data_IF_455676411045
#
_entry.id   IF_455676411045
#
_cell.length_a   1.000
_cell.length_b   1.000
_cell.length_c   1.000
_cell.angle_alpha   90.00
_cell.angle_beta   90.00
_cell.angle_gamma   90.00
#
_symmetry.space_group_name_H-M   'P 1'
#
loop_
_entity.id
_entity.type
_entity.pdbx_description
1 polymer ?
#
# COMPACT_ATOMS: atom_id res chain seq x y z
N UNK A 1 -22.71 16.47 -2.00
CA UNK A 1 -22.02 15.17 -1.37
C UNK A 1 -20.47 14.92 -1.93
N UNK A 2 -19.30 15.74 -1.08
CA UNK A 2 -17.96 14.93 -1.48
C UNK A 2 -17.93 13.65 -0.61
N UNK A 3 -17.97 12.70 -2.16
CA UNK A 3 -17.32 11.37 -1.82
C UNK A 3 -15.65 11.06 -1.02
N UNK A 4 -16.32 10.82 -0.12
CA UNK A 4 -14.92 10.51 0.32
C UNK A 4 -14.06 10.18 -0.14
N UNK A 5 -12.34 10.28 -0.50
CA UNK A 5 -11.76 9.81 -2.10
C UNK A 5 -11.21 8.52 -1.29
N UNK A 6 -11.08 7.65 -1.68
CA UNK A 6 -11.46 6.11 -1.52
C UNK A 6 -9.50 5.96 -0.39
N UNK A 7 -9.53 5.83 0.81
CA UNK A 7 -8.55 5.99 1.25
C UNK A 7 -7.14 5.15 1.25
N UNK A 8 -7.54 4.71 0.05
CA UNK A 8 -6.81 3.15 -0.50
C UNK A 8 -5.50 3.49 -1.96
N UNK A 9 -4.19 3.78 -1.64
CA UNK A 9 -3.57 3.83 -2.77
C UNK A 9 -3.36 2.75 -3.49
N UNK A 10 -3.19 2.73 -5.16
CA UNK A 10 -2.83 2.20 -5.86
C UNK A 10 -1.84 1.90 -5.99
N UNK A 11 -1.06 0.32 -5.68
CA UNK A 11 0.21 -0.26 -5.67
C UNK A 11 0.26 -0.75 -6.56
N UNK A 12 1.71 -1.27 -7.19
CA UNK A 12 1.90 -2.48 -8.62
C UNK A 12 2.76 -2.80 -8.48
N UNK A 13 3.10 -4.13 -8.52
CA UNK A 13 4.07 -5.26 -8.30
C UNK A 13 4.45 -5.24 -9.57
N UNK A 14 6.65 -4.88 -9.88
CA UNK A 14 6.70 -4.79 -10.97
C UNK A 14 7.99 -5.03 -11.34
N UNK A 15 8.73 -5.78 -12.49
CA UNK A 15 9.70 -6.22 -13.13
C UNK A 15 10.32 -5.27 -14.04
N UNK A 16 11.28 -5.13 -14.11
CA UNK A 16 11.67 -4.39 -15.01
C UNK A 16 13.51 -4.75 -15.87
N UNK A 17 13.87 -4.03 -17.52
CA UNK A 17 14.89 -4.88 -17.62
C UNK A 17 15.47 -3.11 -18.05
N UNK A 18 16.73 -3.03 -17.36
CA UNK A 18 17.14 -1.63 -17.88
C UNK A 18 18.58 -1.80 -18.92
N UNK A 19 18.44 -1.13 -19.41
CA UNK A 19 19.51 -0.96 -20.68
C UNK A 19 20.07 0.11 -20.69
N UNK A 20 21.36 0.51 -21.49
CA UNK A 20 21.86 1.84 -21.61
C UNK A 20 20.85 2.58 -22.67
N UNK A 21 21.51 3.12 -22.97
CA UNK A 21 20.46 4.80 -23.33
C UNK A 21 20.68 4.48 -24.76
N UNK A 22 21.56 3.81 -25.16
CA UNK A 22 22.35 3.87 -26.44
C UNK A 22 21.56 2.41 -27.07
N UNK A 23 21.05 1.89 -26.91
CA UNK A 23 20.46 0.07 -26.49
C UNK A 23 18.97 0.03 -27.48
N UNK A 24 18.57 1.41 -27.74
CA UNK A 24 17.10 1.92 -28.14
C UNK A 24 16.75 0.47 -29.24
N UNK A 25 17.62 -0.04 -29.96
CA UNK A 25 16.99 -1.40 -31.02
C UNK A 25 16.84 -2.42 -29.99
N UNK A 26 17.90 -2.86 -29.11
CA UNK A 26 17.57 -3.71 -28.24
C UNK A 26 16.51 -3.97 -27.16
N UNK A 27 16.06 -2.55 -26.92
CA UNK A 27 14.96 -2.89 -26.29
C UNK A 27 14.01 -3.00 -26.84
N UNK A 28 13.77 -2.28 -28.29
CA UNK A 28 12.35 -3.03 -29.21
C UNK A 28 12.77 -4.21 -29.90
N UNK A 29 13.53 -5.10 -29.40
CA UNK A 29 13.67 -6.36 -29.86
C UNK A 29 13.32 -6.92 -28.54
N UNK A 30 13.58 -6.69 -27.32
CA UNK A 30 12.93 -7.88 -26.07
C UNK A 30 11.70 -7.18 -26.27
N UNK A 31 11.08 -6.38 -26.90
CA UNK A 31 9.45 -6.28 -26.92
C UNK A 31 8.76 -6.95 -27.83
N UNK A 32 9.37 -7.31 -28.72
CA UNK A 32 9.16 -8.24 -29.62
C UNK A 32 9.02 -9.66 -28.94
N UNK A 33 10.22 -10.05 -28.81
CA UNK A 33 10.51 -11.31 -27.82
C UNK A 33 9.12 -12.04 -27.25
N UNK A 34 8.84 -10.72 -25.78
CA UNK A 34 7.91 -10.85 -25.17
C UNK A 34 6.55 -10.63 -25.73
N UNK A 35 6.28 -10.07 -26.87
CA UNK A 35 5.33 -10.25 -27.68
C UNK A 35 4.64 -11.47 -28.04
N UNK A 36 5.95 -12.14 -28.71
CA UNK A 36 6.22 -13.73 -29.32
C UNK A 36 5.70 -14.65 -28.18
N UNK A 37 6.12 -14.41 -26.91
CA UNK A 37 5.68 -14.99 -25.43
C UNK A 37 6.92 -15.69 -24.83
N UNK A 38 8.06 -15.12 -24.68
CA UNK A 38 9.06 -14.89 -23.99
C UNK A 38 9.07 -14.68 -23.04
N UNK A 39 10.01 -15.31 -21.83
CA UNK A 39 10.00 -15.64 -20.52
C UNK A 39 10.64 -14.23 -20.24
N UNK A 40 9.66 -13.28 -19.25
CA UNK A 40 10.35 -11.73 -18.99
C UNK A 40 11.88 -11.88 -17.83
N UNK A 41 11.30 -12.62 -17.05
CA UNK A 41 12.50 -13.14 -15.93
C UNK A 41 14.25 -13.33 -16.85
N UNK A 42 13.73 -14.52 -17.82
CA UNK A 42 15.11 -14.94 -18.24
C UNK A 42 15.55 -13.78 -19.63
N UNK A 43 14.89 -12.45 -20.07
CA UNK A 43 15.19 -11.91 -20.67
C UNK A 43 16.20 -10.26 -19.72
N UNK A 44 15.46 -10.54 -18.94
CA UNK A 44 15.85 -9.78 -17.39
C UNK A 44 17.10 -10.31 -17.04
N UNK A 45 17.41 -11.19 -17.19
CA UNK A 45 19.03 -11.80 -16.15
C UNK A 45 20.04 -11.94 -17.56
N UNK A 46 19.40 -12.20 -18.48
CA UNK A 46 20.59 -12.08 -19.55
C UNK A 46 20.70 -10.84 -20.07
N UNK A 47 19.95 -9.55 -20.10
CA UNK A 47 19.82 -8.56 -20.74
C UNK A 47 20.03 -7.08 -19.84
N UNK A 48 19.20 -7.09 -18.48
CA UNK A 48 19.03 -5.95 -17.73
C UNK A 48 20.51 -5.88 -17.15
N UNK A 49 20.91 -4.46 -16.64
CA UNK A 49 22.09 -3.82 -16.49
C UNK A 49 21.75 -3.66 -14.70
N UNK A 50 20.78 -3.75 -14.13
CA UNK A 50 20.16 -3.55 -13.10
C UNK A 50 20.61 -4.76 -12.30
N UNK A 51 21.43 -4.52 -10.59
CA UNK A 51 21.03 -5.53 -9.86
C UNK A 51 19.72 -6.47 -9.30
N UNK A 52 18.76 -6.35 -10.15
CA UNK A 52 17.05 -6.94 -9.87
C UNK A 52 17.21 -7.81 -11.46
N UNK A 53 18.24 -7.89 -12.35
CA UNK A 53 18.55 -8.82 -13.51
C UNK A 53 18.57 -10.28 -12.81
N UNK A 54 19.14 -10.40 -11.66
CA UNK A 54 19.29 -11.75 -10.39
C UNK A 54 17.86 -12.47 -10.34
N UNK A 55 17.02 -11.64 -10.29
CA UNK A 55 16.07 -12.26 -9.48
C UNK A 55 14.71 -11.86 -10.78
N UNK A 56 15.22 -12.13 -12.06
CA UNK A 56 14.34 -12.11 -13.08
C UNK A 56 14.02 -10.94 -13.33
N UNK A 57 14.21 -9.35 -12.93
CA UNK A 57 13.84 -8.01 -12.96
C UNK A 57 13.18 -7.35 -11.83
N UNK A 58 12.94 -8.67 -10.78
CA UNK A 58 11.95 -7.69 -10.03
C UNK A 58 12.31 -7.11 -9.28
N UNK A 59 11.63 -5.86 -9.07
CA UNK A 59 11.80 -4.66 -8.18
C UNK A 59 10.54 -4.73 -6.81
N UNK A 60 9.83 -5.38 -6.88
CA UNK A 60 8.90 -5.61 -5.70
C UNK A 60 7.57 -4.59 -6.10
N UNK A 61 6.82 -4.31 -4.58
CA UNK A 61 5.45 -3.36 -4.43
C UNK A 61 6.38 -1.88 -4.52
N UNK A 62 5.96 -1.08 -5.75
CA UNK A 62 5.98 0.00 -6.11
C UNK A 62 4.62 1.12 -5.83
N UNK A 63 4.96 1.80 -4.92
CA UNK A 63 4.37 3.36 -4.46
C UNK A 63 4.58 4.36 -5.08
N UNK A 64 3.47 5.33 -5.16
CA UNK A 64 3.91 6.60 -5.86
C UNK A 64 4.89 7.44 -4.74
N UNK A 65 5.86 8.31 -5.56
CA UNK A 65 6.76 9.07 -5.20
C UNK A 65 7.96 8.11 -4.48
N UNK A 66 7.62 6.90 -4.73
CA UNK A 66 9.25 6.13 -4.11
C UNK A 66 9.85 5.78 -5.09
N UNK A 67 10.42 5.80 -6.68
CA UNK A 67 10.33 5.85 -8.09
C UNK A 67 10.95 7.19 -8.21
N UNK A 68 11.74 7.11 -9.85
CA UNK A 68 11.79 8.01 -10.86
C UNK A 68 10.24 8.34 -11.73
N UNK A 69 9.85 10.05 -11.28
CA UNK A 69 8.53 9.98 -12.35
C UNK A 69 8.06 9.49 -13.43
N UNK A 70 9.10 9.50 -14.23
CA UNK A 70 8.69 8.90 -15.41
C UNK A 70 8.53 7.24 -15.18
N UNK A 71 9.05 7.07 -14.67
CA UNK A 71 9.66 5.15 -14.47
C UNK A 71 7.80 4.64 -13.96
N UNK A 72 7.43 5.61 -12.47
CA UNK A 72 6.41 5.50 -11.90
C UNK A 72 5.10 5.81 -13.13
N UNK A 73 5.43 6.62 -13.87
CA UNK A 73 4.02 7.06 -14.61
C UNK A 73 3.90 5.99 -16.08
N UNK A 74 4.58 5.03 -16.37
CA UNK A 74 4.80 4.17 -17.41
C UNK A 74 3.97 2.87 -16.41
N UNK A 75 4.65 2.99 -15.67
CA UNK A 75 3.78 1.80 -14.31
C UNK A 75 3.09 1.41 -14.00
N UNK A 76 2.10 2.70 -13.61
CA UNK A 76 0.54 2.87 -13.23
C UNK A 76 0.00 3.23 -14.40
N UNK A 77 0.30 3.62 -15.84
CA UNK A 77 -0.25 3.48 -16.53
C UNK A 77 -0.14 1.67 -17.28
N UNK A 78 -0.03 1.38 -17.54
CA UNK A 78 -0.01 -0.24 -17.68
C UNK A 78 -1.12 -1.28 -16.53
N UNK A 79 -2.13 -1.92 -17.71
CA UNK A 79 -2.86 -2.72 -17.19
C UNK A 79 -1.43 -4.48 -16.41
N UNK A 80 -2.18 -4.66 -15.21
CA UNK A 80 -1.61 -5.89 -15.04
C UNK A 80 -1.37 -7.00 -16.02
N UNK A 81 -0.05 -7.53 -16.39
CA UNK A 81 0.43 -8.43 -17.10
C UNK A 81 0.66 -7.47 -18.56
N UNK A 82 0.47 -6.53 -18.52
CA UNK A 82 1.05 -5.74 -19.43
C UNK A 82 2.59 -4.91 -19.48
N UNK A 83 3.24 -4.94 -20.73
CA UNK A 83 4.82 -4.36 -21.15
C UNK A 83 4.62 -2.78 -21.29
N UNK A 84 5.28 -2.13 -20.55
CA UNK A 84 5.32 -0.56 -20.94
C UNK A 84 7.64 -0.42 -20.88
N UNK A 85 7.41 1.16 -21.47
CA UNK A 85 8.64 1.37 -21.41
C UNK A 85 8.55 2.86 -20.62
N UNK A 86 9.78 3.33 -20.23
CA UNK A 86 10.48 4.36 -19.71
C UNK A 86 11.37 4.87 -20.07
N UNK A 87 11.74 6.02 -20.25
CA UNK A 87 13.45 6.43 -20.16
C UNK A 87 13.79 7.62 -19.27
N UNK A 88 14.44 7.26 -18.29
CA UNK A 88 15.18 8.06 -17.08
C UNK A 88 16.61 8.22 -17.50
N UNK A 89 17.35 9.22 -15.89
CA UNK A 89 18.66 9.20 -16.30
C UNK A 89 19.33 7.93 -16.01
N UNK A 90 18.95 6.57 -15.57
CA UNK A 90 19.63 5.86 -15.54
C UNK A 90 19.67 4.98 -16.96
N UNK A 91 18.82 4.93 -18.00
CA UNK A 91 18.76 4.05 -18.99
C UNK A 91 17.50 3.78 -19.59
N UNK A 92 17.45 3.24 -20.50
CA UNK A 92 15.68 2.60 -20.72
C UNK A 92 15.44 1.53 -20.19
N UNK A 93 14.10 1.46 -19.56
CA UNK A 93 13.71 0.49 -18.62
C UNK A 93 12.33 0.18 -20.12
N UNK A 94 12.52 -1.42 -19.95
CA UNK A 94 11.14 -2.21 -20.19
C UNK A 94 11.12 -2.51 -19.29
N UNK A 95 9.39 -2.79 -18.73
CA UNK A 95 9.15 -2.69 -17.11
C UNK A 95 7.67 -3.44 -17.13
N UNK A 96 7.26 -4.68 -17.01
CA UNK A 96 5.86 -5.67 -16.74
C UNK A 96 5.71 -5.29 -15.75
N UNK A 97 3.94 -5.23 -15.66
CA UNK A 97 3.18 -4.93 -14.28
C UNK A 97 2.93 -6.46 -13.99
N UNK A 98 3.39 -7.13 -12.86
CA UNK A 98 2.75 -8.29 -11.93
C UNK A 98 1.87 -8.28 -11.93
N UNK A 99 1.05 -7.82 -10.82
CA UNK A 99 0.10 -7.65 -9.89
C UNK A 99 -0.29 -5.92 -9.62
N UNK A 100 -1.83 -5.62 -9.39
CA UNK A 100 -1.68 -4.27 -8.74
C UNK A 100 -2.71 -5.23 -7.53
N UNK A 101 -2.69 -4.13 -6.31
CA UNK A 101 -3.41 -3.76 -5.21
C UNK A 101 -3.63 -2.54 -4.60
N UNK A 102 -5.11 -2.65 -4.04
CA UNK A 102 -5.28 -1.15 -3.54
C UNK A 102 -4.72 -1.45 -1.94
N UNK A 103 -3.89 -0.32 -1.53
CA UNK A 103 -3.00 -0.17 -0.21
C UNK A 103 -3.68 0.46 0.88
N UNK A 104 -4.82 0.29 1.81
CA UNK A 104 -4.35 1.85 2.55
C UNK A 104 -4.24 2.31 2.91
N UNK A 105 -4.18 3.46 3.23
CA UNK A 105 -3.59 4.99 3.60
C UNK A 105 -3.50 4.88 4.88
N UNK A 106 -2.85 5.61 5.52
CA UNK A 106 -3.03 6.19 7.31
C UNK A 106 -2.65 7.14 7.22
N UNK A 107 -3.71 7.78 7.48
CA UNK A 107 -3.71 9.51 8.07
C UNK A 107 -3.76 9.58 8.99
N UNK A 108 -3.37 10.69 9.74
CA UNK A 108 -3.38 11.67 10.68
C UNK A 108 -4.26 12.33 10.96
N UNK A 109 -5.78 12.51 11.89
CA UNK A 109 -6.52 13.22 12.14
C UNK A 109 -6.09 14.37 13.19
N UNK A 110 -6.84 15.43 13.10
CA UNK A 110 -6.50 16.44 14.16
C UNK A 110 -8.03 16.29 14.97
N UNK A 111 -7.80 17.33 16.51
CA UNK A 111 -8.77 16.89 16.89
C UNK A 111 -10.06 17.66 16.74
N UNK A 112 -9.97 18.83 15.50
CA UNK A 112 -11.23 19.36 15.09
C UNK A 112 -11.72 18.51 14.40
N UNK A 113 -10.95 18.10 13.05
CA UNK A 113 -11.78 16.62 11.94
C UNK A 113 -12.24 15.98 12.89
N UNK A 114 -11.72 15.22 13.82
CA UNK A 114 -12.32 14.59 14.80
C UNK A 114 -13.57 14.69 15.11
N UNK A 115 -13.74 15.98 16.10
CA UNK A 115 -15.05 16.29 16.36
C UNK A 115 -16.22 16.66 15.42
N UNK A 116 -15.86 17.64 14.22
CA UNK A 116 -16.95 17.59 13.31
C UNK A 116 -17.25 16.21 12.70
N UNK A 117 -16.47 15.46 12.50
CA UNK A 117 -16.59 13.87 11.67
C UNK A 117 -17.87 12.89 13.14
N UNK A 118 -17.41 13.08 14.39
CA UNK A 118 -18.46 12.81 15.19
C UNK A 118 -19.82 13.30 15.53
N UNK A 119 -20.04 14.44 14.85
CA UNK A 119 -21.17 15.41 14.85
C UNK A 119 -21.83 15.18 13.97
N UNK A 120 -21.25 14.62 13.08
CA UNK A 120 -22.26 14.68 12.04
C UNK A 120 -22.63 12.91 11.19
N UNK A 121 -23.77 12.76 12.04
CA UNK A 121 -23.91 11.09 11.61
C UNK A 121 -23.93 10.51 10.10
N UNK A 122 -24.02 11.21 9.10
CA UNK A 122 -23.65 10.93 7.91
C UNK A 122 -22.03 10.59 7.55
N UNK A 123 -21.15 10.62 8.21
CA UNK A 123 -19.52 10.45 8.48
C UNK A 123 -19.90 9.31 9.03
N UNK A 124 -20.11 9.08 10.10
CA UNK A 124 -20.42 7.90 11.07
C UNK A 124 -20.58 6.92 10.48
N UNK A 125 -21.49 6.08 9.38
CA UNK A 125 -22.40 5.22 9.02
C UNK A 125 -21.03 4.01 8.65
N UNK A 126 -20.12 4.57 8.34
CA UNK A 126 -19.23 3.41 7.34
C UNK A 126 -17.70 3.92 8.29
N UNK A 127 -17.76 4.18 9.23
CA UNK A 127 -16.70 4.45 10.27
C UNK A 127 -16.91 4.04 11.67
N UNK A 128 -15.55 3.03 11.73
CA UNK A 128 -15.75 2.41 13.08
C UNK A 128 -14.56 3.54 14.02
N UNK A 129 -15.07 3.49 15.99
CA UNK A 129 -13.91 4.09 16.60
C UNK A 129 -13.61 3.41 17.30
N UNK A 130 -12.15 2.74 17.51
CA UNK A 130 -11.49 2.07 18.23
C UNK A 130 -10.22 3.41 19.33
N UNK A 131 -10.46 2.92 20.44
CA UNK A 131 -9.44 3.43 21.53
C UNK A 131 -8.63 2.24 22.09
N UNK A 132 -7.32 2.72 21.47
CA UNK A 132 -6.32 1.48 21.81
C UNK A 132 -5.60 2.37 22.85
N UNK A 133 -6.28 2.84 23.84
CA UNK A 133 -5.62 3.32 25.50
C UNK A 133 -5.92 2.29 26.12
N UNK A 134 -5.23 2.45 27.17
CA UNK A 134 -5.32 1.52 28.59
C UNK A 134 -6.42 1.77 28.95
N UNK A 135 -7.14 0.88 29.80
CA UNK A 135 -8.11 0.57 30.75
C UNK A 135 -8.49 2.24 31.72
N UNK A 136 -7.45 1.96 32.35
CA UNK A 136 -7.47 3.27 33.08
C UNK A 136 -7.34 4.34 32.49
N UNK A 137 -7.12 5.10 31.50
CA UNK A 137 -6.74 6.29 30.68
C UNK A 137 -8.43 6.41 30.38
N UNK A 138 -9.16 4.98 29.33
CA UNK A 138 -10.58 5.30 29.06
C UNK A 138 -11.32 5.10 30.56
N UNK A 139 -11.36 4.76 31.40
CA UNK A 139 -12.42 5.04 32.62
C UNK A 139 -12.18 6.16 33.01
N UNK A 140 -10.90 7.02 33.04
CA UNK A 140 -10.87 8.64 33.63
C UNK A 140 -11.61 9.08 32.58
N UNK A 141 -11.50 9.11 31.50
CA UNK A 141 -12.18 9.78 29.99
C UNK A 141 -12.28 9.13 29.10
N UNK A 142 -13.52 9.27 28.26
CA UNK A 142 -14.10 8.76 26.94
C UNK A 142 -14.74 9.59 26.29
N UNK A 143 -14.21 9.28 24.63
CA UNK A 143 -15.93 10.22 23.58
C UNK A 143 -16.53 9.04 23.65
N UNK A 144 -17.67 9.34 23.23
CA UNK A 144 -19.13 8.48 23.26
C UNK A 144 -18.76 7.88 21.64
N UNK A 145 -19.03 6.24 22.04
CA UNK A 145 -19.10 6.16 20.62
C UNK A 145 -17.65 4.55 20.09
N UNK A 146 -16.72 5.29 20.92
CA UNK A 146 -15.23 4.63 20.44
C UNK A 146 -15.18 3.10 21.37
N UNK A 147 -14.94 2.20 20.87
CA UNK A 147 -14.80 0.98 21.63
C UNK A 147 -13.39 0.84 22.17
N UNK A 148 -13.22 0.13 23.28
CA UNK A 148 -12.21 0.08 24.10
C UNK A 148 -11.35 -1.29 23.58
N UNK A 149 -10.09 -1.46 23.02
CA UNK A 149 -8.98 -2.24 22.47
C UNK A 149 -7.78 -2.18 23.18
N UNK A 150 -7.35 -2.12 24.32
CA UNK A 150 -6.14 -1.81 24.91
C UNK A 150 -5.05 -2.21 23.93
N UNK A 151 -4.13 -1.65 23.55
CA UNK A 151 -2.96 -2.43 22.20
C UNK A 151 -2.18 -3.46 23.68
N UNK A 152 -1.88 -3.01 24.81
CA UNK A 152 -1.14 -3.74 25.79
C UNK A 152 -1.57 -5.17 25.56
N UNK A 153 -2.91 -5.53 25.31
CA UNK A 153 -3.40 -7.06 25.19
C UNK A 153 -3.89 -7.13 23.86
N UNK A 154 -2.97 -6.87 22.78
CA UNK A 154 -2.70 -7.11 21.39
C UNK A 154 -2.97 -8.33 21.01
N UNK A 155 -2.27 -9.39 21.67
CA UNK A 155 -2.11 -10.78 21.65
C UNK A 155 -3.69 -11.38 22.28
N UNK A 156 -4.24 -11.17 23.20
CA UNK A 156 -5.40 -11.29 23.32
C UNK A 156 -6.94 -11.16 22.56
N UNK A 157 -6.60 -10.52 21.84
CA UNK A 157 -7.56 -10.07 21.17
C UNK A 157 -7.51 -10.03 19.18
N UNK A 158 -6.85 -10.33 19.11
CA UNK A 158 -5.90 -9.49 17.31
C UNK A 158 -6.47 -11.10 16.59
N UNK A 159 -6.72 -11.93 17.09
CA UNK A 159 -7.24 -12.92 16.62
C UNK A 159 -8.46 -13.20 15.96
N UNK A 160 -9.42 -12.50 17.03
CA UNK A 160 -10.69 -12.07 16.60
C UNK A 160 -11.32 -10.72 16.23
N UNK A 161 -10.08 -10.32 15.12
CA UNK A 161 -10.19 -8.65 14.47
C UNK A 161 -11.09 -8.48 13.97
N UNK A 162 -11.43 -9.55 13.01
CA UNK A 162 -12.41 -9.47 12.02
C UNK A 162 -14.01 -9.77 12.44
N UNK A 163 -14.42 -10.60 13.38
CA UNK A 163 -15.06 -10.40 13.99
C UNK A 163 -15.56 -9.18 14.76
N UNK A 164 -14.39 -8.49 15.65
CA UNK A 164 -14.57 -7.53 15.87
C UNK A 164 -14.97 -5.80 15.39
N UNK A 165 -13.98 -5.93 14.01
CA UNK A 165 -14.24 -4.56 13.16
C UNK A 165 -14.49 -5.54 12.02
N UNK A 166 -15.56 -4.74 11.20
CA UNK A 166 -15.66 -4.77 10.30
C UNK A 166 -14.64 -4.21 9.05
N UNK A 167 -14.30 -5.26 8.25
CA UNK A 167 -12.78 -5.22 7.40
C UNK A 167 -13.45 -3.94 5.83
N UNK A 168 -14.74 -3.73 5.82
CA UNK A 168 -14.81 -2.80 4.86
C UNK A 168 -15.17 -1.32 5.54
N UNK A 169 -15.17 -1.80 6.60
CA UNK A 169 -15.55 -0.41 7.03
C UNK A 169 -13.88 0.96 7.59
N UNK A 170 -14.17 1.83 7.78
CA UNK A 170 -12.97 2.46 7.41
C UNK A 170 -12.50 2.63 9.09
N UNK A 171 -11.42 2.71 9.64
CA UNK A 171 -11.40 2.78 11.60
C UNK A 171 -10.38 4.04 11.90
N UNK A 172 -11.31 4.53 12.56
CA UNK A 172 -10.50 5.89 13.38
C UNK A 172 -10.05 5.06 14.88
N UNK A 173 -8.30 5.34 15.11
CA UNK A 173 -7.86 5.03 16.22
C UNK A 173 -7.28 5.62 17.17
N UNK A 174 -7.90 6.44 18.05
CA UNK A 174 -7.43 6.98 18.97
C UNK A 174 -6.38 6.39 19.96
N UNK A 175 -5.21 7.31 20.86
CA UNK A 175 -4.65 7.03 21.97
C UNK A 175 -4.09 8.18 22.28
N UNK A 176 -3.44 8.47 23.35
CA UNK A 176 -3.12 9.67 23.87
C UNK A 176 -1.96 10.22 23.78
N UNK A 177 -0.85 9.55 22.45
CA UNK A 177 0.06 10.44 21.64
C UNK A 177 0.25 10.19 20.76
N UNK A 178 -0.47 9.81 20.00
CA UNK A 178 -0.54 9.04 17.88
C UNK A 178 0.34 7.69 18.37
N UNK A 179 0.97 7.19 19.49
CA UNK A 179 2.43 6.22 19.32
C UNK A 179 1.36 4.99 19.15
N UNK A 180 0.21 4.29 19.93
CA UNK A 180 -0.33 3.57 19.70
C UNK A 180 -1.03 3.06 18.71
N UNK A 181 -1.77 4.13 18.53
CA UNK A 181 -2.90 4.50 17.05
C UNK A 181 -1.75 4.01 15.98
N UNK A 182 -1.18 4.63 15.80
CA UNK A 182 -0.16 4.40 14.58
C UNK A 182 0.56 2.94 14.35
N UNK A 183 0.51 2.33 15.66
CA UNK A 183 0.80 1.02 15.19
C UNK A 183 -0.05 -0.15 15.47
N UNK A 184 -1.61 0.56 15.99
CA UNK A 184 -2.77 -0.83 15.62
C UNK A 184 -3.04 -0.38 13.74
N UNK A 185 -2.98 0.92 13.42
CA UNK A 185 -3.50 1.37 11.92
C UNK A 185 -2.06 0.77 11.35
N UNK A 186 -0.62 0.85 11.64
CA UNK A 186 0.23 -0.34 10.32
C UNK A 186 -0.60 -1.20 10.32
N UNK A 187 -0.49 -2.20 11.34
CA UNK A 187 -0.99 -2.91 11.70
C UNK A 187 -2.37 -3.96 11.07
N UNK A 188 -3.28 -3.19 11.00
CA UNK A 188 -4.34 -3.40 10.06
C UNK A 188 -4.23 -3.38 8.76
N UNK A 189 -3.63 -2.32 8.25
CA UNK A 189 -3.01 -1.87 6.93
C UNK A 189 -2.25 -3.11 6.50
N UNK A 190 -1.12 -3.68 7.09
CA UNK A 190 -0.81 -4.90 6.63
C UNK A 190 -1.33 -6.18 6.71
N UNK A 191 -2.51 -6.24 6.98
CA UNK A 191 -3.85 -7.38 7.04
C UNK A 191 -3.20 -8.38 8.47
N UNK A 192 -2.67 -8.11 9.63
CA UNK A 192 -2.32 -8.41 10.43
C UNK A 192 -1.43 -9.60 10.36
N UNK A 193 -0.22 -9.18 10.17
CA UNK A 193 0.87 -10.02 9.95
C UNK A 193 1.24 -10.62 11.57
N UNK A 194 0.21 -11.48 12.02
CA UNK A 194 1.51 -13.39 12.49
C UNK A 194 0.42 -14.00 13.13
N UNK A 195 -0.32 -14.72 12.52
CA UNK A 195 -0.87 -15.56 13.17
C UNK A 195 0.30 -16.91 13.50
N UNK A 196 1.22 -16.68 14.16
CA UNK A 196 2.28 -17.57 14.13
C UNK A 196 2.65 -17.67 15.86
N UNK A 197 2.71 -18.78 16.57
CA UNK A 197 2.26 -18.74 17.88
C UNK A 197 3.85 -18.43 18.74
#
# INVERSE_FOLDING_TARGET
MAARASSADRVVHVAHILLPLDQEPKAKELEEKLAGGAAFEELAREHSTCGSAKKGGELGWLSRGTFFPQFEAAAFAAPVGGITRATTGRGLHVIKVLAEKFQATIQQMNPEELYEMIHNPALLEDVQLVDVREDFEFSTSRIPGFKLMPLSRFSEWSGDITARLDPSKETVVLCHHGVRSMQMAQRRRRGLAHGVL
#
